data_IF_623036996227
#
_entry.id   IF_623036996227
#
_cell.length_a   1.000
_cell.length_b   1.000
_cell.length_c   1.000
_cell.angle_alpha   90.00
_cell.angle_beta   90.00
_cell.angle_gamma   90.00
#
_symmetry.space_group_name_H-M   'P 1'
#
loop_
_entity.id
_entity.type
_entity.pdbx_description
1 polymer ?
#
# COMPACT_ATOMS: atom_id res chain seq x y z
N UNK A 1 -9.20 26.92 16.79
CA UNK A 1 -10.37 26.36 16.96
C UNK A 1 -9.22 24.81 16.97
N UNK A 2 -9.39 23.67 17.56
CA UNK A 2 -8.98 22.30 17.49
C UNK A 2 -9.56 21.92 16.49
N UNK A 3 -8.85 21.29 15.32
CA UNK A 3 -9.33 20.78 14.11
C UNK A 3 -10.11 19.05 14.94
N UNK A 4 -11.36 19.03 13.66
CA UNK A 4 -12.02 18.23 14.21
C UNK A 4 -11.35 16.64 14.17
N UNK A 5 -11.80 15.71 14.63
CA UNK A 5 -11.30 14.29 15.01
C UNK A 5 -11.54 13.51 13.76
N UNK A 6 -12.69 13.91 12.63
CA UNK A 6 -12.67 13.16 11.19
C UNK A 6 -12.05 14.01 10.44
N UNK A 7 -11.62 15.44 10.47
CA UNK A 7 -10.65 16.57 9.38
C UNK A 7 -9.33 15.67 9.46
N UNK A 8 -9.07 15.47 10.70
CA UNK A 8 -7.33 14.63 10.95
C UNK A 8 -7.68 13.51 10.36
N UNK A 9 -8.31 12.54 10.83
CA UNK A 9 -8.55 11.17 10.18
C UNK A 9 -8.29 11.43 8.52
N UNK A 10 -8.96 12.84 7.84
CA UNK A 10 -9.18 12.79 6.44
C UNK A 10 -7.61 13.12 6.05
N UNK A 11 -7.24 14.02 6.72
CA UNK A 11 -5.90 14.84 6.40
C UNK A 11 -4.49 13.07 6.31
N UNK A 12 -4.53 12.37 7.43
CA UNK A 12 -3.67 11.31 7.48
C UNK A 12 -4.15 10.12 6.57
N UNK A 13 -5.38 10.22 5.90
CA UNK A 13 -5.86 9.05 5.36
C UNK A 13 -5.20 9.71 4.07
N UNK A 14 -4.94 10.92 3.42
CA UNK A 14 -4.60 11.09 2.36
C UNK A 14 -2.76 11.29 2.17
N UNK A 15 -2.18 11.76 3.25
CA UNK A 15 -0.50 11.13 3.67
C UNK A 15 -0.29 9.97 3.06
N UNK A 16 -1.52 9.24 4.13
CA UNK A 16 -1.09 7.78 4.00
C UNK A 16 -1.37 7.59 2.07
N UNK A 17 -2.03 8.00 1.45
CA UNK A 17 -2.30 7.87 -0.03
C UNK A 17 -1.14 8.19 -0.67
N UNK A 18 -0.40 9.39 -0.66
CA UNK A 18 0.87 10.00 -1.07
C UNK A 18 2.24 9.34 -0.56
N UNK A 19 2.35 8.62 0.68
CA UNK A 19 3.09 7.66 1.04
C UNK A 19 3.55 6.33 0.41
N UNK A 20 1.92 6.18 0.00
CA UNK A 20 1.62 4.78 -0.94
C UNK A 20 1.96 4.54 -2.30
N UNK A 21 2.07 6.18 -2.76
CA UNK A 21 2.58 6.62 -4.18
C UNK A 21 0.38 6.46 -4.99
N UNK A 22 -0.05 6.63 -4.17
CA UNK A 22 -1.55 6.52 -4.83
C UNK A 22 -1.90 7.47 -5.04
N UNK A 23 -1.33 8.73 -4.66
CA UNK A 23 -1.22 9.95 -4.87
C UNK A 23 0.12 11.10 -4.99
N UNK A 24 0.69 10.99 -5.96
CA UNK A 24 1.72 11.76 -6.82
C UNK A 24 2.12 13.42 -6.41
N UNK A 25 3.27 14.08 -6.74
CA UNK A 25 3.38 15.48 -6.84
C UNK A 25 2.71 15.72 -7.56
N UNK A 26 2.20 16.53 -8.12
CA UNK A 26 1.55 17.37 -8.62
C UNK A 26 -0.12 16.95 -8.75
N UNK A 27 -0.77 15.74 -8.09
CA UNK A 27 -1.88 15.44 -8.09
C UNK A 27 -3.08 16.40 -7.34
N UNK A 28 -4.21 16.61 -8.04
CA UNK A 28 -5.32 17.80 -8.25
C UNK A 28 -6.07 16.39 -6.66
N UNK A 29 -6.20 17.44 -5.45
CA UNK A 29 -7.32 17.05 -5.08
C UNK A 29 -8.29 17.70 -4.50
N UNK A 30 -9.59 16.97 -5.23
CA UNK A 30 -10.48 18.02 -5.72
C UNK A 30 -11.69 17.58 -4.37
N UNK A 31 -11.77 18.54 -3.42
CA UNK A 31 -12.80 18.85 -2.68
C UNK A 31 -14.18 17.43 -2.43
N UNK A 32 -14.59 17.68 -4.08
CA UNK A 32 -15.77 16.56 -4.29
C UNK A 32 -15.38 14.93 -4.06
N UNK A 33 -14.45 14.91 -4.72
CA UNK A 33 -13.63 13.59 -5.08
C UNK A 33 -13.01 13.02 -3.41
N UNK A 34 -12.78 14.09 -2.80
CA UNK A 34 -12.09 13.54 -1.23
C UNK A 34 -13.51 12.94 -0.53
N UNK A 35 -14.89 14.22 -0.72
CA UNK A 35 -15.86 13.78 0.27
C UNK A 35 -16.54 12.87 -0.39
N UNK A 36 -16.91 12.27 -1.82
CA UNK A 36 -17.47 10.99 -2.32
C UNK A 36 -16.80 9.91 -1.49
N UNK A 37 -15.61 9.74 -1.67
CA UNK A 37 -14.30 9.06 -1.27
C UNK A 37 -14.51 8.63 0.17
N UNK A 38 -14.80 9.47 0.96
CA UNK A 38 -14.96 9.12 2.26
C UNK A 38 -16.11 9.31 2.80
N UNK A 39 -17.34 8.82 1.97
CA UNK A 39 -18.66 9.43 2.50
C UNK A 39 -19.26 10.26 3.48
N UNK A 40 -18.51 11.50 3.42
CA UNK A 40 -18.23 12.70 4.20
C UNK A 40 -18.52 14.26 3.57
N UNK A 41 -19.66 14.95 4.10
CA UNK A 41 -19.77 16.43 3.98
C UNK A 41 -18.85 17.04 3.10
N UNK A 42 -18.31 18.06 2.43
CA UNK A 42 -17.36 18.59 2.44
C UNK A 42 -16.86 19.53 2.95
N UNK A 43 -17.19 19.98 4.45
CA UNK A 43 -16.72 20.78 5.52
C UNK A 43 -15.46 19.99 6.36
N UNK A 44 -15.39 18.76 6.80
CA UNK A 44 -14.12 18.52 7.15
C UNK A 44 -13.15 17.82 6.23
N UNK A 45 -13.33 17.92 5.03
CA UNK A 45 -12.62 18.07 3.97
C UNK A 45 -11.93 18.72 3.87
N UNK A 46 -12.65 20.27 3.53
CA UNK A 46 -12.47 21.74 3.62
C UNK A 46 -11.12 22.24 4.79
N UNK A 47 -11.03 21.43 6.10
CA UNK A 47 -10.95 21.72 7.47
C UNK A 47 -9.44 20.60 7.15
N UNK A 48 -9.54 19.47 6.63
CA UNK A 48 -8.45 18.09 6.66
C UNK A 48 -7.43 18.98 5.23
N UNK A 49 -7.63 19.79 4.04
CA UNK A 49 -7.01 20.27 3.21
C UNK A 49 -6.30 21.44 4.05
N UNK A 50 -7.15 22.18 4.70
CA UNK A 50 -6.46 23.36 5.49
C UNK A 50 -5.18 22.87 6.54
N UNK A 51 -5.48 21.83 7.08
CA UNK A 51 -4.53 21.08 7.85
C UNK A 51 -3.23 21.37 6.86
N UNK A 52 -3.35 19.91 5.71
CA UNK A 52 -2.28 20.02 4.95
C UNK A 52 -1.53 20.27 4.21
N UNK A 53 -2.27 21.69 3.61
CA UNK A 53 -2.00 22.87 3.65
C UNK A 53 -0.90 23.99 4.52
N UNK A 54 -1.46 23.82 5.70
CA UNK A 54 -0.51 24.51 6.87
C UNK A 54 0.77 23.90 6.86
N UNK A 55 0.50 22.49 7.02
CA UNK A 55 1.84 21.23 7.15
C UNK A 55 2.62 21.43 6.06
N UNK A 56 2.37 21.74 4.72
CA UNK A 56 3.18 22.32 3.42
C UNK A 56 3.17 21.14 2.43
N UNK A 57 2.18 19.85 2.69
CA UNK A 57 2.32 19.07 2.58
C UNK A 57 1.38 19.14 0.63
N UNK A 58 0.40 20.06 0.68
CA UNK A 58 -0.06 20.42 -0.33
C UNK A 58 0.25 21.75 -1.09
N UNK A 59 -0.34 22.39 -1.76
CA UNK A 59 0.02 23.65 -2.23
C UNK A 59 -1.38 24.35 -3.07
N UNK A 60 -1.86 25.68 -2.43
CA UNK A 60 -2.86 26.11 -3.21
C UNK A 60 -2.41 26.84 -3.78
N UNK A 61 -2.98 26.69 -5.16
CA UNK A 61 -3.08 27.62 -6.68
C UNK A 61 -4.63 28.56 -6.96
N UNK A 62 -4.40 29.42 -7.09
CA UNK A 62 -5.71 30.38 -6.94
C UNK A 62 -6.86 29.61 -8.53
N UNK A 63 -7.75 29.86 -8.24
CA UNK A 63 -8.78 29.47 -9.19
C UNK A 63 -8.45 27.87 -9.26
N UNK A 64 -7.53 26.61 -9.05
CA UNK A 64 -7.22 25.98 -9.43
C UNK A 64 -7.24 25.03 -8.50
N UNK A 65 -7.32 25.11 -7.47
CA UNK A 65 -7.82 24.10 -6.50
C UNK A 65 -6.12 23.83 -5.33
N UNK A 66 -6.30 22.53 -5.12
CA UNK A 66 -5.33 22.22 -4.08
C UNK A 66 -4.31 20.99 -5.05
N UNK A 67 -3.02 21.04 -4.62
CA UNK A 67 -2.31 19.92 -5.70
C UNK A 67 -1.12 19.61 -3.98
N UNK A 68 -0.93 18.03 -4.60
CA UNK A 68 0.18 17.48 -3.49
C UNK A 68 1.68 18.27 -3.84
N UNK A 69 2.51 18.55 -2.76
CA UNK A 69 3.62 19.08 -3.38
C UNK A 69 4.67 17.82 -3.70
N UNK A 70 5.55 18.47 -3.97
CA UNK A 70 7.01 17.68 -4.97
C UNK A 70 7.69 17.24 -3.23
N UNK A 71 7.55 18.01 -2.20
CA UNK A 71 8.13 17.76 -1.17
C UNK A 71 7.63 17.34 -0.15
N UNK A 72 5.97 16.95 -0.47
CA UNK A 72 4.95 16.72 0.65
C UNK A 72 5.62 15.33 1.24
N UNK A 73 7.02 14.36 0.83
CA UNK A 73 7.28 13.51 2.00
C UNK A 73 8.04 13.62 3.19
N UNK A 74 9.14 14.71 2.64
CA UNK A 74 10.08 15.26 3.45
C UNK A 74 9.45 16.58 4.51
N UNK A 75 7.94 16.84 3.73
CA UNK A 75 7.20 18.15 4.86
C UNK A 75 6.38 17.29 5.74
N UNK A 76 6.19 16.25 5.74
CA UNK A 76 4.71 15.41 6.63
C UNK A 76 5.87 15.26 8.59
N UNK A 77 5.50 16.64 9.40
CA UNK A 77 5.45 15.97 10.44
C UNK A 77 4.08 15.99 10.83
N UNK A 78 3.50 15.33 11.41
CA UNK A 78 2.23 15.00 11.46
C UNK A 78 2.28 14.75 13.39
N UNK A 79 3.26 14.70 13.48
CA UNK A 79 3.34 14.49 15.30
C UNK A 79 3.82 15.84 15.87
N UNK A 80 2.11 16.00 17.02
CA UNK A 80 2.51 16.30 18.13
C UNK A 80 2.80 15.48 19.15
N UNK A 81 3.70 14.86 19.01
CA UNK A 81 3.89 13.70 20.10
C UNK A 81 5.54 14.00 20.51
N UNK A 82 6.18 13.73 21.48
CA UNK A 82 7.50 13.73 21.74
C UNK A 82 8.61 12.08 21.09
N UNK A 83 7.79 11.92 20.22
CA UNK A 83 8.07 10.27 19.49
C UNK A 83 8.42 10.91 18.06
N UNK A 84 9.84 10.05 17.59
CA UNK A 84 10.44 10.50 16.41
C UNK A 84 8.95 9.30 15.38
N UNK A 85 8.77 10.23 13.93
CA UNK A 85 8.63 9.01 13.09
C UNK A 85 8.97 8.04 12.70
N UNK A 86 10.38 7.92 13.21
CA UNK A 86 11.23 6.65 12.78
C UNK A 86 10.76 5.06 14.25
N UNK A 87 10.46 6.48 15.56
CA UNK A 87 10.10 5.27 16.75
C UNK A 87 8.71 4.55 16.31
N UNK A 88 7.77 5.12 15.67
CA UNK A 88 6.72 4.68 15.22
C UNK A 88 6.30 3.92 14.28
N UNK A 89 7.61 3.79 13.12
CA UNK A 89 7.95 2.88 12.42
C UNK A 89 8.25 1.68 13.03
N UNK A 90 9.22 1.76 13.77
CA UNK A 90 9.65 0.97 14.49
C UNK A 90 9.05 -0.15 15.38
N UNK A 91 8.49 0.52 15.69
CA UNK A 91 7.29 -0.11 17.04
C UNK A 91 6.35 -0.84 15.63
N UNK A 92 5.81 -0.33 15.05
CA UNK A 92 4.98 -1.05 13.63
C UNK A 92 5.65 -2.39 13.22
N UNK A 93 7.16 -2.42 13.11
CA UNK A 93 7.80 -3.29 12.83
C UNK A 93 7.92 -4.58 13.87
N UNK A 94 8.43 -3.88 14.66
CA UNK A 94 8.20 -5.03 16.22
C UNK A 94 7.38 -5.30 16.10
N UNK A 95 5.93 -5.23 16.41
CA UNK A 95 4.72 -5.68 15.76
C UNK A 95 4.43 -6.47 15.10
N UNK A 96 4.90 -6.19 13.49
CA UNK A 96 4.79 -7.14 12.47
C UNK A 96 5.59 -8.41 12.70
N UNK A 97 6.94 -8.28 13.53
CA UNK A 97 7.89 -9.69 14.02
C UNK A 97 7.66 -10.23 14.58
N UNK A 98 6.85 -9.83 15.80
CA UNK A 98 6.14 -10.21 16.94
C UNK A 98 5.30 -11.44 16.59
N UNK A 99 4.38 -10.90 15.41
CA UNK A 99 3.27 -11.69 14.90
C UNK A 99 3.58 -12.53 14.16
N UNK A 100 4.93 -12.36 12.98
CA UNK A 100 5.49 -13.34 12.26
C UNK A 100 6.53 -14.52 12.87
N UNK A 101 6.46 -14.16 13.94
CA UNK A 101 7.56 -15.21 15.11
C UNK A 101 6.55 -15.54 16.20
N UNK A 102 5.29 -15.97 16.39
CA UNK A 102 4.52 -16.26 16.96
C UNK A 102 5.10 -15.91 18.60
N UNK A 103 5.22 -14.90 18.65
CA UNK A 103 5.75 -14.41 19.95
C UNK A 103 4.49 -13.83 20.84
N UNK A 104 3.12 -13.16 19.95
CA UNK A 104 2.03 -12.99 20.31
C UNK A 104 0.92 -13.33 19.80
N UNK A 105 -0.46 -13.60 20.40
CA UNK A 105 -1.29 -14.39 19.79
C UNK A 105 -2.23 -14.02 18.75
N UNK A 106 -3.18 -14.43 18.49
CA UNK A 106 -4.08 -14.12 17.57
C UNK A 106 -4.98 -12.89 17.86
N UNK A 107 -5.27 -12.70 19.34
CA UNK A 107 -5.75 -11.07 19.92
C UNK A 107 -5.19 -10.31 20.38
N UNK A 108 -4.70 -9.19 20.54
CA UNK A 108 -4.70 -8.22 21.36
C UNK A 108 -5.63 -7.04 21.68
N UNK A 109 -5.04 -6.48 22.79
CA UNK A 109 -5.61 -5.33 23.16
C UNK A 109 -4.76 -3.62 22.88
N UNK A 110 -5.38 -2.38 23.20
CA UNK A 110 -4.29 -1.88 22.68
C UNK A 110 -3.57 -1.35 24.04
N UNK A 111 -4.24 -2.06 25.30
CA UNK A 111 -3.57 -2.01 26.48
C UNK A 111 -2.20 -3.15 26.35
N UNK A 112 -2.10 -3.80 25.90
CA UNK A 112 -1.11 -4.81 25.40
C UNK A 112 -0.36 -4.17 24.67
N UNK A 113 -0.39 -3.76 23.44
CA UNK A 113 0.29 -2.57 22.43
C UNK A 113 0.98 -1.63 23.60
N UNK A 114 0.57 -1.16 24.23
CA UNK A 114 0.88 0.11 24.63
C UNK A 114 2.00 -0.24 25.66
N UNK A 115 1.26 -1.20 26.41
CA UNK A 115 2.79 -2.11 27.28
C UNK A 115 4.12 -2.58 27.11
N UNK A 116 3.44 -3.63 25.90
CA UNK A 116 4.79 -4.05 25.24
C UNK A 116 5.80 -3.22 24.62
N UNK A 117 5.16 -2.12 23.47
CA UNK A 117 5.95 -1.34 22.66
C UNK A 117 6.11 0.04 23.28
N UNK A 118 6.01 0.16 24.44
CA UNK A 118 5.91 1.73 25.31
C UNK A 118 5.28 2.61 24.50
N UNK A 119 4.15 2.90 23.95
CA UNK A 119 3.41 3.26 23.09
C UNK A 119 2.66 4.17 24.18
N UNK A 120 2.44 5.71 23.28
CA UNK A 120 0.90 6.08 23.39
C UNK A 120 -0.25 5.30 23.15
N UNK A 121 -1.46 6.24 23.47
CA UNK A 121 -2.92 5.93 22.95
C UNK A 121 -2.57 5.98 21.34
N UNK A 122 -2.22 6.96 21.33
CA UNK A 122 -2.44 7.75 19.03
C UNK A 122 -1.57 6.83 19.17
N UNK A 123 -0.42 6.64 19.23
CA UNK A 123 0.59 5.72 17.99
C UNK A 123 -0.11 4.15 18.43
N UNK A 124 -0.81 3.65 19.07
CA UNK A 124 -1.31 2.27 19.22
C UNK A 124 -2.12 2.39 18.00
N UNK A 125 -3.16 3.26 18.47
CA UNK A 125 -4.21 3.50 17.08
C UNK A 125 -3.61 3.81 15.74
N UNK A 126 -2.81 4.22 15.57
CA UNK A 126 -1.76 4.32 13.98
C UNK A 126 -1.08 3.37 14.08
N UNK A 127 -0.77 2.46 14.50
CA UNK A 127 0.07 1.21 13.91
C UNK A 127 -1.25 -0.02 13.99
N UNK A 128 -2.68 0.14 14.72
CA UNK A 128 -3.57 -1.17 14.26
C UNK A 128 -4.46 -0.50 13.34
N UNK A 129 -4.62 0.62 12.97
CA UNK A 129 -5.14 1.53 11.85
C UNK A 129 -4.48 1.23 10.28
N UNK A 130 -2.97 1.46 10.61
CA UNK A 130 -2.25 0.62 9.28
C UNK A 130 -2.43 -0.75 9.25
N UNK A 131 -2.21 -1.67 10.42
CA UNK A 131 -2.24 -2.96 10.60
C UNK A 131 -3.43 -3.58 9.77
N UNK A 132 -4.64 -2.91 9.83
CA UNK A 132 -6.33 -3.10 9.39
C UNK A 132 -6.11 -2.61 7.80
N UNK A 133 -5.46 -1.79 7.33
CA UNK A 133 -5.40 -1.14 5.71
C UNK A 133 -4.91 -1.90 5.11
N UNK A 134 -3.66 -3.04 6.04
CA UNK A 134 -2.33 -3.49 5.25
C UNK A 134 -3.46 -5.06 5.43
N UNK A 135 -4.77 -5.64 6.18
CA UNK A 135 -5.13 -6.46 6.30
C UNK A 135 -5.16 -7.29 7.11
N UNK A 136 -4.01 -7.53 7.64
CA UNK A 136 -3.59 -8.53 8.63
C UNK A 136 -4.01 -7.91 10.78
N UNK A 137 -4.59 -7.33 10.49
CA UNK A 137 -5.55 -6.76 11.99
C UNK A 137 -6.99 -6.38 11.16
N UNK A 138 -8.16 -6.61 12.34
CA UNK A 138 -9.30 -6.52 12.48
C UNK A 138 -9.68 -5.77 13.94
N UNK A 139 -10.57 -5.30 13.82
CA UNK A 139 -11.25 -4.56 15.07
C UNK A 139 -12.17 -6.08 15.73
N UNK A 140 -12.24 -6.47 16.79
CA UNK A 140 -12.86 -7.28 17.57
C UNK A 140 -14.51 -6.65 17.76
N UNK A 141 -15.21 -7.57 17.62
CA UNK A 141 -16.66 -7.57 17.98
C UNK A 141 -16.67 -6.87 19.71
N UNK A 142 -16.80 -5.85 19.95
CA UNK A 142 -16.82 -5.71 21.80
C UNK A 142 -14.96 -5.15 21.78
N UNK A 143 -14.64 -5.48 22.45
CA UNK A 143 -13.03 -5.06 22.65
C UNK A 143 -11.78 -5.77 22.63
N UNK A 144 -10.81 -5.16 21.63
CA UNK A 144 -9.61 -5.68 21.25
C UNK A 144 -9.70 -5.64 19.74
N UNK A 145 -8.54 -6.72 19.43
CA UNK A 145 -8.14 -6.60 17.70
C UNK A 145 -7.68 -8.25 17.56
N UNK A 146 -8.59 -8.40 16.69
CA UNK A 146 -7.86 -10.05 15.96
C UNK A 146 -6.73 -9.68 14.91
N UNK A 147 -5.90 -10.84 14.88
CA UNK A 147 -4.64 -10.43 14.13
C UNK A 147 -5.09 -12.05 12.92
N UNK A 148 -5.08 -11.50 11.85
CA UNK A 148 -5.61 -12.31 10.51
C UNK A 148 -4.19 -13.30 10.03
N UNK A 149 -4.45 -14.40 9.89
CA UNK A 149 -3.42 -14.88 9.02
C UNK A 149 -2.83 -14.48 8.14
N UNK A 150 -1.27 -14.50 7.89
CA UNK A 150 -0.14 -14.61 6.96
C UNK A 150 0.60 -15.49 7.43
N UNK A 151 1.44 -15.29 5.67
CA UNK A 151 2.29 -16.52 5.47
C UNK A 151 3.66 -16.01 6.77
N UNK A 152 4.22 -17.03 7.29
CA UNK A 152 5.15 -17.00 7.88
C UNK A 152 6.14 -17.84 7.70
N UNK A 153 6.46 -18.76 6.49
CA UNK A 153 7.53 -19.11 6.11
C UNK A 153 7.45 -19.16 4.61
N UNK A 154 8.83 -19.76 4.36
CA UNK A 154 9.07 -19.56 2.88
C UNK A 154 8.43 -20.20 1.59
N UNK A 155 7.89 -21.37 2.17
CA UNK A 155 7.00 -22.33 1.49
C UNK A 155 5.82 -21.64 1.32
N UNK A 156 4.80 -20.76 2.12
CA UNK A 156 3.65 -20.06 1.98
C UNK A 156 3.76 -18.86 1.23
N UNK A 157 5.20 -18.46 1.39
CA UNK A 157 5.31 -17.10 0.37
C UNK A 157 5.61 -18.06 -0.71
N UNK A 158 5.95 -18.74 -1.21
CA UNK A 158 6.55 -19.42 -2.51
C UNK A 158 4.86 -20.15 -3.43
N UNK A 159 3.67 -20.54 -2.75
CA UNK A 159 2.53 -21.04 -2.65
C UNK A 159 1.99 -20.05 -3.12
N UNK A 160 2.01 -18.67 -2.71
CA UNK A 160 0.88 -17.48 -3.35
C UNK A 160 1.72 -16.91 -4.42
N UNK A 161 2.71 -17.06 -4.63
CA UNK A 161 3.41 -16.74 -6.16
C UNK A 161 2.79 -17.70 -6.52
N UNK A 162 3.24 -19.39 -6.45
CA UNK A 162 2.12 -19.70 -7.48
C UNK A 162 0.99 -19.81 -8.04
N UNK A 163 0.35 -19.50 -6.74
CA UNK A 163 -1.19 -19.64 -6.98
C UNK A 163 -1.47 -18.07 -7.94
N UNK A 164 -0.97 -16.59 -7.85
CA UNK A 164 -0.71 -15.72 -8.58
C UNK A 164 -0.57 -16.19 -9.16
N UNK A 165 0.69 -16.51 -10.18
CA UNK A 165 0.89 -17.34 -11.38
C UNK A 165 0.06 -18.07 -12.19
N UNK A 166 -1.13 -18.42 -11.79
CA UNK A 166 -2.14 -18.93 -12.18
C UNK A 166 -3.41 -18.04 -12.29
N UNK A 167 -3.69 -17.26 -11.40
CA UNK A 167 -5.24 -16.38 -11.65
C UNK A 167 -4.95 -15.21 -12.04
N UNK A 168 -3.64 -14.56 -12.14
CA UNK A 168 -3.06 -13.17 -12.71
C UNK A 168 -3.71 -12.93 -14.47
N UNK A 169 -2.48 -14.29 -14.91
CA UNK A 169 -2.89 -14.48 -16.06
C UNK A 169 -4.21 -14.90 -17.24
N UNK A 170 -4.65 -15.55 -15.70
CA UNK A 170 -6.06 -15.84 -16.27
C UNK A 170 -7.29 -14.94 -16.56
N UNK A 171 -7.09 -13.87 -15.63
CA UNK A 171 -7.81 -12.32 -15.30
C UNK A 171 -7.67 -11.41 -16.46
N UNK A 172 -6.45 -11.67 -17.30
CA UNK A 172 -6.01 -11.19 -18.55
C UNK A 172 -6.88 -11.60 -19.40
N UNK A 173 -7.43 -12.90 -19.57
CA UNK A 173 -8.17 -13.90 -20.80
C UNK A 173 -9.60 -13.37 -20.24
N UNK A 174 -10.28 -13.04 -19.50
CA UNK A 174 -11.92 -12.97 -18.99
C UNK A 174 -12.55 -12.51 -20.40
N UNK A 175 -13.70 -13.59 -20.94
CA UNK A 175 -14.34 -12.06 -21.81
C UNK A 175 -14.53 -11.24 -21.46
N UNK A 176 -14.80 -10.91 -20.17
CA UNK A 176 -15.59 -9.42 -19.61
C UNK A 176 -14.23 -8.10 -19.58
N UNK A 177 -12.83 -8.70 -19.51
CA UNK A 177 -11.75 -7.87 -19.50
C UNK A 177 -11.99 -6.27 -20.54
N UNK A 178 -12.16 -5.36 -19.88
CA UNK A 178 -12.60 -3.75 -20.35
C UNK A 178 -11.34 -3.32 -19.67
N UNK A 179 -10.49 -2.59 -21.04
CA UNK A 179 -9.75 -1.56 -20.38
C UNK A 179 -10.16 -0.17 -19.96
N UNK A 180 -9.34 -0.01 -19.12
CA UNK A 180 -9.33 1.16 -18.36
C UNK A 180 -7.92 2.18 -18.31
N UNK A 181 -8.56 2.97 -19.29
CA UNK A 181 -7.05 3.92 -20.01
C UNK A 181 -6.80 4.58 -19.04
N UNK A 182 -7.71 5.19 -18.06
CA UNK A 182 -7.14 6.45 -16.91
C UNK A 182 -6.74 5.71 -15.72
N UNK A 183 -7.04 4.60 -15.41
CA UNK A 183 -6.07 3.03 -14.74
C UNK A 183 -4.84 3.14 -15.54
N UNK A 184 -4.77 3.18 -16.50
CA UNK A 184 -3.49 2.27 -17.25
C UNK A 184 -2.26 4.19 -17.50
N UNK A 185 -2.90 4.65 -17.35
CA UNK A 185 -2.17 6.15 -17.61
C UNK A 185 -1.88 6.64 -16.19
N UNK A 186 -2.22 6.00 -14.90
CA UNK A 186 -1.95 6.20 -13.51
C UNK A 186 -0.49 5.63 -13.12
N UNK A 187 -1.06 3.53 -13.38
CA UNK A 187 -0.15 2.68 -13.03
C UNK A 187 0.83 3.42 -14.15
N UNK A 188 1.20 3.64 -15.54
CA UNK A 188 2.13 4.29 -16.18
C UNK A 188 2.64 5.15 -15.61
N UNK A 189 2.69 6.32 -14.90
CA UNK A 189 3.15 7.15 -14.54
C UNK A 189 3.39 7.25 -13.17
N UNK A 190 3.17 5.75 -12.44
CA UNK A 190 3.90 5.45 -11.12
C UNK A 190 5.19 4.57 -11.18
N UNK A 191 4.84 3.80 -12.45
CA UNK A 191 6.49 3.09 -12.59
C UNK A 191 7.13 3.63 -13.39
N UNK A 192 6.78 4.92 -14.04
CA UNK A 192 7.74 5.71 -14.59
C UNK A 192 8.29 6.36 -13.35
N UNK A 193 8.04 7.04 -12.51
CA UNK A 193 8.56 8.14 -11.19
C UNK A 193 9.45 7.03 -10.69
N UNK A 194 8.96 5.62 -10.56
CA UNK A 194 9.83 4.70 -9.61
C UNK A 194 11.31 4.16 -10.36
N UNK A 195 10.87 4.55 -11.71
CA UNK A 195 12.66 4.21 -12.86
C UNK A 195 13.65 5.67 -12.60
N UNK A 196 12.41 7.07 -12.54
CA UNK A 196 13.07 7.89 -12.62
C UNK A 196 13.87 9.02 -11.24
N UNK A 197 13.79 7.63 -9.98
CA UNK A 197 14.36 7.57 -8.60
C UNK A 197 13.70 7.37 -7.64
N UNK A 198 12.30 7.73 -7.73
CA UNK A 198 11.26 7.33 -6.46
C UNK A 198 11.57 5.98 -5.50
N UNK A 199 12.58 5.02 -6.86
CA UNK A 199 12.64 3.19 -6.45
C UNK A 199 13.57 3.62 -5.04
N UNK A 200 14.88 4.27 -5.27
CA UNK A 200 15.60 4.53 -4.16
C UNK A 200 15.24 5.77 -2.71
N UNK A 201 14.29 6.49 -3.06
CA UNK A 201 13.95 7.41 -2.13
C UNK A 201 12.64 7.08 -1.45
N UNK A 202 11.56 6.26 -1.60
CA UNK A 202 10.36 5.91 -1.17
C UNK A 202 10.59 4.73 -0.10
N UNK A 203 9.91 4.54 1.40
CA UNK A 203 10.10 4.10 2.21
C UNK A 203 9.37 2.61 1.52
N UNK A 204 10.04 1.52 1.90
CA UNK A 204 9.69 0.14 1.92
C UNK A 204 8.45 -0.40 1.53
N UNK A 205 7.34 -0.08 2.40
CA UNK A 205 5.84 -0.17 2.38
C UNK A 205 5.64 0.60 0.91
N UNK A 206 5.98 1.95 0.62
CA UNK A 206 5.36 2.51 -0.54
C UNK A 206 5.75 1.95 -1.98
N UNK A 207 7.22 0.83 -1.75
CA UNK A 207 7.58 0.40 -3.06
C UNK A 207 6.40 -0.99 -2.99
N UNK A 208 6.44 -1.87 -1.78
CA UNK A 208 5.33 -2.73 -1.91
C UNK A 208 4.20 -2.96 -2.23
N UNK A 209 3.48 -1.83 -1.62
CA UNK A 209 2.27 -1.18 -2.07
C UNK A 209 1.90 -0.56 -3.75
N UNK A 210 2.97 -0.12 -3.86
CA UNK A 210 2.75 0.11 -5.48
C UNK A 210 2.68 -0.92 -6.03
N UNK A 211 3.76 -1.90 -5.76
CA UNK A 211 3.82 -3.52 -6.81
C UNK A 211 2.38 -3.88 -6.31
N UNK A 212 1.87 -4.10 -5.18
CA UNK A 212 0.36 -4.33 -5.03
C UNK A 212 -0.69 -3.72 -5.91
N UNK A 213 -0.61 -2.50 -5.34
CA UNK A 213 -1.70 -1.62 -6.56
C UNK A 213 -1.68 -2.16 -8.15
N UNK A 214 -0.41 -2.01 -8.86
CA UNK A 214 -0.70 -2.28 -10.24
C UNK A 214 -1.05 -3.66 -10.38
N UNK A 215 -0.27 -4.81 -9.74
CA UNK A 215 -1.43 -5.71 -9.98
C UNK A 215 -2.82 -5.83 -9.88
N UNK A 216 -3.57 -5.94 -8.32
CA UNK A 216 -4.62 -5.38 -8.38
C UNK A 216 -5.37 -4.74 -9.26
N UNK A 217 -4.92 -3.36 -9.68
CA UNK A 217 -5.62 -2.91 -10.79
C UNK A 217 -5.80 -3.01 -11.58
N UNK A 218 -4.84 -4.04 -12.51
CA UNK A 218 -4.88 -4.79 -13.97
C UNK A 218 -5.76 -6.09 -13.54
N UNK A 219 -5.83 -6.49 -12.67
CA UNK A 219 -6.57 -7.48 -12.27
C UNK A 219 -8.44 -7.01 -12.61
N UNK A 220 -8.52 -6.03 -11.67
CA UNK A 220 -9.74 -5.38 -11.48
C UNK A 220 -10.18 -5.01 -13.06
N UNK A 221 -9.68 -4.86 -14.51
CA UNK A 221 -10.16 -4.67 -15.34
C UNK A 221 -10.52 -6.28 -16.17
N UNK A 222 -10.56 -7.43 -15.36
CA UNK A 222 -11.19 -8.30 -15.75
C UNK A 222 -12.84 -8.47 -15.49
N UNK A 223 -13.08 -7.60 -14.92
CA UNK A 223 -14.70 -7.58 -14.56
C UNK A 223 -15.10 -8.48 -13.41
N UNK A 224 -14.07 -9.53 -13.26
CA UNK A 224 -14.27 -10.46 -12.21
C UNK A 224 -13.75 -10.50 -10.61
N UNK A 225 -14.56 -10.02 -10.18
CA UNK A 225 -14.98 -9.55 -8.43
C UNK A 225 -13.28 -11.36 -7.81
N UNK A 226 -13.99 -12.21 -8.35
CA UNK A 226 -13.29 -13.10 -7.65
C UNK A 226 -11.33 -12.96 -7.53
N UNK A 227 -11.18 -13.14 -9.01
CA UNK A 227 -9.60 -12.27 -9.22
C UNK A 227 -9.51 -11.87 -8.54
N UNK A 228 -10.25 -10.33 -8.35
CA UNK A 228 -9.48 -9.15 -7.20
C UNK A 228 -9.29 -9.64 -5.99
N UNK A 229 -10.60 -10.04 -5.41
CA UNK A 229 -10.57 -10.39 -4.19
C UNK A 229 -9.51 -11.51 -3.37
N UNK A 230 -9.16 -12.44 -4.60
CA UNK A 230 -8.10 -13.55 -4.37
C UNK A 230 -6.75 -13.17 -4.26
N UNK A 231 -6.68 -12.07 -5.26
CA UNK A 231 -5.07 -11.07 -5.44
C UNK A 231 -5.51 -10.61 -4.27
N UNK A 232 -6.29 -9.42 -3.77
CA UNK A 232 -5.94 -8.75 -2.89
C UNK A 232 -5.91 -9.41 -1.17
N UNK A 233 -5.96 -10.64 -1.17
CA UNK A 233 -6.36 -11.74 -0.09
C UNK A 233 -4.54 -11.92 0.32
N UNK A 234 -4.35 -12.47 -1.14
CA UNK A 234 -2.97 -12.94 -1.31
C UNK A 234 -2.02 -11.78 -1.18
N UNK A 235 -2.09 -10.93 -1.70
CA UNK A 235 -1.13 -9.56 -1.15
C UNK A 235 -0.98 -9.14 0.27
N UNK A 236 -2.52 -9.49 0.95
CA UNK A 236 -2.41 -9.36 2.22
C UNK A 236 -1.47 -10.15 3.02
N UNK A 237 -1.82 -11.41 2.50
CA UNK A 237 -1.08 -12.93 3.19
C UNK A 237 0.39 -12.41 3.41
N UNK A 238 1.15 -12.31 1.70
CA UNK A 238 2.86 -12.32 1.60
C UNK A 238 3.53 -10.51 2.36
N UNK A 239 2.77 -9.80 2.66
CA UNK A 239 2.92 -8.61 2.72
C UNK A 239 4.19 -8.38 4.14
N UNK A 240 4.10 -9.19 4.82
CA UNK A 240 4.76 -8.92 6.23
C UNK A 240 6.06 -9.65 5.86
N UNK A 241 6.38 -10.48 5.61
CA UNK A 241 7.27 -11.24 4.99
C UNK A 241 8.16 -10.53 3.55
N UNK A 242 7.63 -9.50 3.32
CA UNK A 242 7.83 -8.60 2.19
C UNK A 242 9.01 -7.69 2.98
N UNK A 243 8.43 -7.43 3.73
CA UNK A 243 8.90 -6.14 4.63
C UNK A 243 10.27 -6.55 5.29
N UNK A 244 10.00 -7.92 6.20
CA UNK A 244 11.13 -8.26 6.67
C UNK A 244 12.49 -9.33 5.57
N UNK A 245 12.09 -9.47 4.18
CA UNK A 245 12.97 -9.78 3.72
C UNK A 245 14.04 -8.53 3.33
N UNK A 246 14.04 -7.37 3.19
CA UNK A 246 14.93 -6.70 3.42
C UNK A 246 15.00 -6.18 1.63
N UNK A 247 14.18 -5.56 1.02
CA UNK A 247 14.10 -5.74 -0.24
C UNK A 247 15.51 -4.70 -0.99
N UNK A 248 15.94 -5.71 -2.02
CA UNK A 248 17.05 -5.20 -2.68
C UNK A 248 16.09 -4.11 -3.75
N UNK A 249 16.57 -3.01 -3.99
CA UNK A 249 15.61 -2.04 -4.90
C UNK A 249 16.46 -2.19 -6.18
N UNK A 250 17.89 -2.32 -6.22
CA UNK A 250 17.57 -2.79 -7.75
C UNK A 250 16.91 -3.29 -8.23
N UNK A 251 16.31 -4.25 -8.00
CA UNK A 251 15.18 -5.42 -8.52
C UNK A 251 13.97 -4.45 -9.32
N UNK A 252 13.32 -3.50 -8.36
CA UNK A 252 12.14 -2.32 -8.94
C UNK A 252 12.25 -1.78 -10.73
N UNK A 253 13.61 -1.88 -10.57
CA UNK A 253 13.84 -1.19 -12.26
C UNK A 253 13.06 -2.45 -13.19
N UNK A 254 13.80 -3.60 -13.16
CA UNK A 254 13.19 -5.00 -13.89
C UNK A 254 11.90 -4.85 -13.73
N UNK A 255 11.49 -4.76 -12.35
CA UNK A 255 9.97 -4.75 -12.01
C UNK A 255 8.66 -3.93 -12.61
N UNK A 256 9.56 -2.68 -12.53
CA UNK A 256 8.97 -1.50 -13.34
C UNK A 256 9.06 -1.61 -14.55
N UNK A 257 10.00 -2.09 -15.50
CA UNK A 257 9.93 -1.78 -16.67
C UNK A 257 9.16 -3.01 -17.30
N UNK A 258 8.61 -4.38 -16.44
CA UNK A 258 7.89 -5.33 -16.80
C UNK A 258 6.66 -4.66 -16.81
N UNK A 259 5.94 -4.05 -15.52
CA UNK A 259 4.72 -3.76 -15.51
C UNK A 259 4.86 -2.96 -16.90
N UNK A 260 5.50 -1.70 -17.24
CA UNK A 260 5.23 -1.15 -17.88
C UNK A 260 5.15 -1.70 -19.32
N UNK A 261 6.07 -2.95 -19.58
CA UNK A 261 5.30 -3.80 -20.70
C UNK A 261 4.29 -4.45 -21.00
N UNK A 262 3.87 -5.24 -19.55
CA UNK A 262 2.65 -5.42 -19.54
C UNK A 262 1.15 -4.25 -19.96
N UNK A 263 1.78 -3.20 -19.60
CA UNK A 263 0.12 -1.86 -19.88
C UNK A 263 0.29 -2.11 -21.40
N UNK A 264 1.96 -1.78 -22.02
CA UNK A 264 1.56 -1.81 -23.75
C UNK A 264 1.23 -2.61 -24.27
N UNK A 265 0.63 -4.04 -23.69
CA UNK A 265 0.40 -5.20 -23.92
C UNK A 265 -1.13 -5.39 -24.23
N UNK A 266 -1.51 -4.61 -23.03
CA UNK A 266 -3.02 -4.53 -22.91
C UNK A 266 -3.59 -3.34 -23.61
N UNK A 267 -2.83 -2.15 -23.54
CA UNK A 267 -3.02 -1.34 -24.43
C UNK A 267 -3.16 -1.47 -25.80
N UNK A 268 -2.34 -2.24 -26.30
CA UNK A 268 -2.68 -3.14 -27.92
C UNK A 268 -3.66 -4.28 -28.12
N UNK A 269 -4.51 -4.71 -26.68
CA UNK A 269 -5.55 -5.66 -26.97
C UNK A 269 -4.97 -6.79 -27.65
N UNK A 270 -3.51 -7.03 -26.79
CA UNK A 270 -2.67 -8.01 -27.09
C UNK A 270 -2.62 -8.89 -25.57
N UNK A 271 -3.73 -9.40 -24.87
CA UNK A 271 -4.02 -10.38 -23.88
C UNK A 271 -3.71 -11.09 -23.41
N UNK A 272 -3.24 -12.37 -24.89
CA UNK A 272 -2.84 -13.41 -24.46
C UNK A 272 -1.50 -13.32 -23.98
N UNK A 273 -0.42 -12.43 -25.48
CA UNK A 273 0.88 -12.15 -25.11
C UNK A 273 1.20 -11.78 -23.58
N UNK A 274 0.13 -10.53 -22.97
CA UNK A 274 -0.27 -9.54 -22.02
C UNK A 274 0.01 -10.91 -20.74
N UNK A 275 -0.79 -11.96 -20.39
CA UNK A 275 -1.12 -13.01 -20.01
C UNK A 275 -0.02 -13.66 -19.71
N UNK A 276 0.69 -14.17 -20.91
CA UNK A 276 1.95 -14.86 -21.02
C UNK A 276 3.22 -13.84 -20.11
N UNK A 277 3.11 -13.02 -20.47
CA UNK A 277 4.16 -11.71 -19.91
C UNK A 277 4.10 -11.75 -18.46
N UNK A 278 3.03 -11.76 -18.01
CA UNK A 278 2.75 -11.65 -16.62
C UNK A 278 2.75 -12.77 -15.94
N UNK A 279 2.53 -14.28 -16.47
CA UNK A 279 3.28 -15.46 -16.07
C UNK A 279 4.96 -15.02 -16.17
N UNK A 280 5.28 -15.36 -16.37
CA UNK A 280 6.87 -14.73 -16.65
C UNK A 280 7.46 -13.92 -15.71
N UNK A 281 6.90 -12.79 -15.74
CA UNK A 281 7.21 -11.20 -14.82
C UNK A 281 7.04 -12.35 -13.41
N UNK A 282 5.79 -12.45 -12.86
CA UNK A 282 5.56 -13.50 -11.24
C UNK A 282 6.37 -14.62 -11.61
N UNK A 283 6.69 -15.23 -12.19
CA UNK A 283 7.90 -16.08 -11.75
C UNK A 283 9.40 -15.64 -11.63
N UNK A 284 9.73 -14.62 -12.38
CA UNK A 284 11.05 -13.91 -12.06
C UNK A 284 11.40 -13.22 -10.59
N UNK A 285 9.91 -12.86 -10.41
CA UNK A 285 9.74 -12.29 -9.04
C UNK A 285 9.98 -13.15 -8.03
N UNK A 286 9.06 -14.56 -7.91
CA UNK A 286 9.48 -14.72 -7.26
C UNK A 286 10.54 -15.55 -6.83
N UNK A 287 11.69 -15.84 -7.99
CA UNK A 287 13.01 -16.75 -8.03
C UNK A 287 13.75 -15.23 -7.33
N UNK A 288 13.52 -14.01 -7.54
CA UNK A 288 14.75 -12.83 -6.99
C UNK A 288 14.06 -13.01 -5.52
N UNK A 289 12.40 -12.92 -5.14
CA UNK A 289 12.48 -12.42 -3.82
C UNK A 289 12.36 -13.86 -2.85
N UNK A 290 12.45 -15.02 -3.24
CA UNK A 290 12.37 -16.45 -2.08
C UNK A 290 13.81 -16.69 -1.31
N UNK A 291 15.53 -16.25 -2.40
CA UNK A 291 16.05 -16.09 -1.82
C UNK A 291 16.16 -15.54 -0.14
N UNK A 292 15.75 -13.97 -0.58
CA UNK A 292 15.70 -13.28 0.51
C UNK A 292 14.86 -13.35 1.48
N UNK A 293 13.59 -14.16 1.50
CA UNK A 293 12.48 -14.71 2.12
C UNK A 293 13.24 -15.92 3.49
N UNK A 294 13.90 -16.59 2.57
CA UNK A 294 15.08 -17.84 3.29
C UNK A 294 15.74 -16.93 4.30
N UNK A 295 16.11 -16.33 3.65
CA UNK A 295 17.44 -15.96 4.43
C UNK A 295 17.02 -15.16 5.55
N UNK A 296 16.20 -14.03 5.48
CA UNK A 296 15.17 -13.11 6.39
C UNK A 296 14.84 -14.34 7.93
N UNK A 297 14.20 -15.59 6.98
CA UNK A 297 13.66 -16.31 8.59
C UNK A 297 14.81 -16.96 8.83
N UNK A 298 16.00 -17.15 8.36
CA UNK A 298 16.96 -17.90 9.17
C UNK A 298 18.09 -16.54 9.89
N UNK A 299 17.45 -15.46 9.93
CA UNK A 299 18.35 -14.04 10.69
C UNK A 299 17.59 -14.24 11.86
#
# INVERSE_FOLDING_TARGET
>A
MPASPLAMRIARDIIGQISTGNLLAGDHLGTEGIARQFRVSRSPVREALKILLERSVISQVPNRGYFVRDDALTSCDLTDTDTSPADLESAYYRFAEDWLDDRIDGEVTEQFLKDRYALTKSQVQDILTRAAREGWAEPKAGYGWLLRPVAKTAEAFEQIYRFRSVIEPAALLEPSFVLDRAACQTLRRIQQKMLDGDAERLPTEALVAAGANFHEEVIRMSGNMMYFQALERANQLRRLLEYRANINRSRFVVQCTDHLHILDLIERADNLEAAHFMRRHLSGALAAKSPMVISSLKA
#
